data_IF_249239751508
#
_entry.id   IF_249239751508
#
_cell.length_a   1.000
_cell.length_b   1.000
_cell.length_c   1.000
_cell.angle_alpha   90.00
_cell.angle_beta   90.00
_cell.angle_gamma   90.00
#
_symmetry.space_group_name_H-M   'P 1'
#
loop_
_entity.id
_entity.type
_entity.pdbx_description
1 polymer ?
#
# COMPACT_ATOMS: atom_id res chain seq x y z
N UNK A 1 0.85 -2.77 -14.56
CA UNK A 1 -0.42 -2.92 -13.85
C UNK A 1 -0.33 -1.60 -14.44
N UNK A 2 -1.74 -1.58 -14.72
CA UNK A 2 -2.45 -0.22 -14.81
C UNK A 2 -3.18 -0.10 -14.16
N UNK A 3 -3.31 1.45 -13.09
CA UNK A 3 -4.21 1.86 -12.65
C UNK A 3 -4.97 2.94 -13.20
N UNK A 4 -6.14 3.71 -13.19
CA UNK A 4 -6.28 5.01 -13.32
C UNK A 4 -5.96 6.22 -12.77
N UNK A 5 -5.76 5.96 -11.65
CA UNK A 5 -5.10 6.76 -10.65
C UNK A 5 -4.46 6.05 -9.80
N UNK A 6 -3.86 6.68 -9.00
CA UNK A 6 -2.47 6.60 -8.13
C UNK A 6 -2.54 7.58 -7.17
N UNK A 7 -2.41 7.40 -5.63
CA UNK A 7 -2.41 8.32 -4.60
C UNK A 7 -1.53 7.30 -3.41
N UNK A 8 -1.31 8.83 -2.85
CA UNK A 8 0.19 8.08 -1.97
C UNK A 8 -0.21 8.81 -0.23
N UNK A 9 -0.22 8.16 0.64
CA UNK A 9 -0.47 8.60 1.92
C UNK A 9 0.94 8.43 2.72
N UNK A 10 1.18 9.34 3.14
CA UNK A 10 2.57 8.95 4.40
C UNK A 10 2.47 9.19 5.43
N UNK A 11 2.67 8.42 6.29
CA UNK A 11 2.26 8.17 7.59
C UNK A 11 3.12 9.10 8.56
N UNK A 12 4.20 9.17 8.02
CA UNK A 12 5.42 9.09 9.23
C UNK A 12 6.23 10.17 8.67
N UNK A 13 6.74 11.19 9.33
CA UNK A 13 7.96 11.90 9.00
C UNK A 13 9.30 11.53 9.29
N UNK A 14 9.80 11.13 8.28
CA UNK A 14 11.02 10.15 8.30
C UNK A 14 11.78 10.06 7.10
N UNK A 15 12.78 10.33 7.23
CA UNK A 15 13.98 10.57 5.87
C UNK A 15 13.34 9.40 5.11
N UNK A 16 13.74 8.00 5.32
CA UNK A 16 13.36 6.74 4.56
C UNK A 16 12.21 6.59 3.80
N UNK A 17 11.02 7.04 4.77
CA UNK A 17 9.34 7.27 4.04
C UNK A 17 9.48 8.55 3.08
N UNK A 18 10.50 9.85 3.26
CA UNK A 18 10.15 10.59 2.57
C UNK A 18 11.24 10.05 1.03
N UNK A 19 12.54 9.27 1.07
CA UNK A 19 12.80 9.01 -0.04
C UNK A 19 12.19 8.05 -1.16
N UNK A 20 11.64 7.16 -0.31
CA UNK A 20 10.17 6.20 -0.92
C UNK A 20 9.20 6.99 -1.64
N UNK A 21 9.01 8.01 -1.09
CA UNK A 21 7.83 8.76 -1.46
C UNK A 21 8.16 9.54 -2.91
N UNK A 22 9.47 10.05 -2.98
CA UNK A 22 10.00 10.51 -4.21
C UNK A 22 10.62 9.54 -5.37
N UNK A 23 10.34 8.72 -4.72
CA UNK A 23 10.12 7.58 -6.19
C UNK A 23 9.36 6.95 -6.28
N UNK A 24 8.26 6.54 -5.98
CA UNK A 24 6.91 6.08 -5.90
C UNK A 24 6.41 7.69 -6.64
N UNK A 25 6.17 8.71 -6.46
CA UNK A 25 5.96 10.29 -7.34
C UNK A 25 6.23 9.94 -8.54
N UNK A 26 8.36 9.57 -8.38
CA UNK A 26 8.81 10.16 -10.24
C UNK A 26 8.00 8.75 -10.74
N UNK A 27 8.34 7.23 -10.67
CA UNK A 27 7.69 6.28 -10.97
C UNK A 27 6.18 6.51 -11.32
N UNK A 28 5.65 6.61 -10.50
CA UNK A 28 4.30 6.40 -10.85
C UNK A 28 3.90 7.76 -11.89
N UNK A 29 3.98 8.96 -11.51
CA UNK A 29 3.75 10.59 -12.12
C UNK A 29 2.87 11.03 -11.40
N UNK A 30 2.77 10.86 -10.18
CA UNK A 30 1.54 11.15 -8.89
C UNK A 30 0.94 12.53 -9.18
N UNK A 31 0.12 13.00 -9.32
CA UNK A 31 -0.24 14.05 -9.20
C UNK A 31 -0.01 15.02 -7.89
N UNK A 32 0.29 16.03 -7.44
CA UNK A 32 -0.17 16.73 -6.53
C UNK A 32 -0.91 16.48 -5.43
N UNK A 33 -2.45 17.20 -6.29
CA UNK A 33 -3.64 16.88 -5.41
C UNK A 33 -3.50 15.13 -4.80
N UNK A 34 -3.54 14.24 -5.34
CA UNK A 34 -3.27 12.63 -4.79
C UNK A 34 -2.37 12.45 -4.15
N UNK A 35 -1.33 13.22 -3.23
CA UNK A 35 -0.64 13.51 -2.21
C UNK A 35 -1.12 13.64 -1.12
N UNK A 36 -0.59 13.01 0.30
CA UNK A 36 -1.52 13.78 1.57
C UNK A 36 -0.12 13.07 2.54
N UNK A 37 0.19 13.92 3.15
CA UNK A 37 1.14 13.54 4.90
C UNK A 37 0.18 13.36 6.24
N UNK A 38 0.15 12.33 6.96
CA UNK A 38 -0.45 13.13 8.57
C UNK A 38 0.28 13.89 9.27
N UNK A 39 1.57 14.02 9.03
CA UNK A 39 2.66 14.59 9.56
C UNK A 39 3.23 15.86 8.64
N UNK A 40 3.48 17.16 9.52
CA UNK A 40 4.02 17.81 8.61
C UNK A 40 5.12 17.50 8.11
N UNK A 41 5.79 17.85 6.60
CA UNK A 41 6.74 16.96 6.04
C UNK A 41 7.08 18.50 5.02
N UNK A 42 8.59 19.38 5.02
CA UNK A 42 8.54 20.01 4.05
C UNK A 42 8.32 19.21 2.19
N UNK A 43 7.99 20.26 1.49
CA UNK A 43 7.80 20.07 0.40
C UNK A 43 6.38 19.08 -0.20
N UNK A 44 5.62 18.95 0.53
CA UNK A 44 4.61 18.01 0.78
C UNK A 44 2.91 18.30 1.28
N UNK A 45 2.21 17.81 0.49
CA UNK A 45 0.66 18.50 0.76
C UNK A 45 0.55 18.07 2.29
N UNK A 46 0.27 18.40 3.25
CA UNK A 46 -0.48 17.96 4.60
C UNK A 46 -1.83 18.28 5.23
N UNK A 47 -2.72 17.33 5.53
CA UNK A 47 -3.82 17.20 6.20
C UNK A 47 -4.96 17.75 5.29
N UNK A 48 -4.80 17.32 3.83
CA UNK A 48 -5.80 17.32 2.53
C UNK A 48 -6.85 16.40 2.43
N UNK A 49 -7.65 16.54 3.69
CA UNK A 49 -8.96 15.49 3.93
C UNK A 49 -9.54 15.01 2.38
N UNK A 50 -9.86 16.08 1.57
CA UNK A 50 -10.38 15.62 0.13
C UNK A 50 -9.34 15.26 -0.78
N UNK A 51 -8.15 14.91 -0.13
CA UNK A 51 -7.28 14.19 -1.46
C UNK A 51 -7.64 12.88 -1.86
N UNK A 52 -8.72 12.00 -0.96
CA UNK A 52 -9.11 10.71 -1.35
C UNK A 52 -10.20 10.91 -2.39
N UNK A 53 -11.15 12.18 -2.34
CA UNK A 53 -12.21 11.99 -2.45
C UNK A 53 -12.34 11.62 -4.36
N UNK A 54 -13.35 10.79 -4.46
CA UNK A 54 -13.49 10.10 -5.52
C UNK A 54 -12.74 9.18 -6.03
N UNK A 55 -11.42 8.82 -4.92
CA UNK A 55 -11.01 7.35 -4.76
C UNK A 55 -12.25 6.24 -5.05
N UNK A 56 -11.69 5.10 -5.90
CA UNK A 56 -12.52 4.02 -6.55
C UNK A 56 -12.12 2.78 -6.87
N UNK A 57 -12.43 1.65 -7.39
CA UNK A 57 -11.89 0.41 -7.85
C UNK A 57 -11.19 0.15 -8.99
N UNK A 58 -10.90 1.70 -9.65
CA UNK A 58 -10.32 1.73 -10.87
C UNK A 58 -8.78 2.11 -10.10
N UNK A 59 -8.83 2.57 -9.05
CA UNK A 59 -7.39 3.18 -8.38
C UNK A 59 -6.72 2.43 -7.80
N UNK A 60 -5.15 2.86 -7.07
CA UNK A 60 -4.64 2.92 -6.49
C UNK A 60 -3.87 3.70 -5.03
N UNK A 61 -4.48 2.89 -4.45
CA UNK A 61 -3.71 3.77 -2.79
C UNK A 61 -2.54 3.04 -2.41
N UNK A 62 -1.35 4.01 -2.00
CA UNK A 62 -0.08 3.66 -1.79
C UNK A 62 0.17 4.36 -0.16
N UNK A 63 0.75 3.54 0.71
CA UNK A 63 0.67 4.05 2.18
C UNK A 63 1.95 3.88 2.78
N UNK A 64 2.60 4.79 3.07
CA UNK A 64 3.88 4.41 2.91
C UNK A 64 3.89 4.52 4.91
N UNK A 65 4.84 4.11 5.66
CA UNK A 65 5.47 4.08 6.85
C UNK A 65 6.26 2.63 7.03
N UNK A 66 6.84 2.46 8.14
CA UNK A 66 7.86 1.49 9.34
C UNK A 66 6.77 0.30 8.97
N UNK A 67 7.72 -0.37 9.17
CA UNK A 67 7.89 -2.45 9.59
C UNK A 67 8.15 -2.41 10.63
N UNK A 68 8.49 -4.00 10.96
CA UNK A 68 8.86 -4.64 12.19
C UNK A 68 10.20 -3.85 12.97
N UNK A 69 10.31 -3.70 14.32
CA UNK A 69 11.29 -4.35 15.00
C UNK A 69 10.34 -4.69 16.38
N UNK A 70 10.31 -6.24 16.83
CA UNK A 70 9.47 -7.18 17.67
C UNK A 70 9.08 -6.74 19.03
N UNK A 71 8.27 -7.45 19.76
CA UNK A 71 7.48 -8.58 19.52
C UNK A 71 6.16 -7.80 19.67
N UNK A 72 5.61 -9.54 19.91
CA UNK A 72 3.44 -9.71 18.73
C UNK A 72 2.70 -10.06 19.34
N UNK A 73 2.10 -9.06 20.69
CA UNK A 73 0.62 -9.51 20.63
C UNK A 73 0.10 -8.38 20.35
N UNK A 74 -0.26 -7.30 19.27
CA UNK A 74 -0.32 -6.05 18.87
C UNK A 74 0.08 -5.95 17.72
N UNK A 75 -1.03 -6.00 16.55
CA UNK A 75 -0.49 -5.63 15.49
C UNK A 75 -0.06 -4.44 14.77
N UNK A 76 0.89 -3.97 13.96
CA UNK A 76 0.56 -2.56 13.86
C UNK A 76 1.37 -2.53 11.87
N UNK A 77 1.54 -1.22 11.56
CA UNK A 77 2.22 -0.19 10.66
C UNK A 77 2.75 0.43 12.43
N UNK A 78 4.31 0.11 12.75
CA UNK A 78 5.05 0.62 13.83
C UNK A 78 4.78 2.23 14.13
N UNK A 79 4.11 2.69 15.52
CA UNK A 79 3.87 3.93 15.60
C UNK A 79 2.64 4.91 15.75
N UNK A 80 1.98 4.42 14.62
CA UNK A 80 0.56 5.14 14.46
C UNK A 80 -0.21 4.65 14.35
N UNK A 81 -0.82 3.26 13.79
CA UNK A 81 -1.78 2.75 13.93
C UNK A 81 -1.66 1.24 13.42
N UNK A 82 -2.69 0.47 14.52
CA UNK A 82 -3.20 -1.07 14.43
C UNK A 82 -3.61 -0.87 13.11
N UNK A 83 -4.10 -2.19 12.63
CA UNK A 83 -4.64 -2.57 11.27
C UNK A 83 -6.23 -2.23 11.33
N UNK A 84 -6.94 -1.93 12.29
CA UNK A 84 -8.40 -1.61 12.42
C UNK A 84 -8.23 -0.09 12.27
N UNK A 85 -6.94 0.81 13.11
CA UNK A 85 -7.53 1.77 13.53
C UNK A 85 -7.79 2.69 12.17
N UNK A 86 -6.38 1.73 11.17
CA UNK A 86 -5.89 2.51 9.77
C UNK A 86 -7.02 2.54 8.98
N UNK A 87 -7.84 1.42 8.91
CA UNK A 87 -8.86 1.09 8.34
C UNK A 87 -10.41 1.76 8.43
N UNK A 88 -10.83 2.16 10.03
CA UNK A 88 -11.09 3.35 10.59
C UNK A 88 -10.94 5.04 10.06
N UNK A 89 -9.44 4.86 9.81
CA UNK A 89 -8.57 5.93 9.87
C UNK A 89 -9.51 6.59 8.22
N UNK A 90 -8.96 5.86 7.41
CA UNK A 90 -9.09 6.17 5.88
C UNK A 90 -10.63 5.93 5.68
N UNK A 91 -11.39 5.74 6.17
CA UNK A 91 -13.10 6.06 6.33
C UNK A 91 -13.31 7.31 6.70
N UNK A 92 -13.33 7.32 8.09
CA UNK A 92 -13.48 8.44 8.56
C UNK A 92 -13.16 10.10 8.42
N UNK A 93 -11.76 9.84 8.35
CA UNK A 93 -11.19 11.13 7.77
C UNK A 93 -11.03 11.51 6.52
N UNK A 94 -10.75 10.50 5.66
CA UNK A 94 -10.80 10.59 4.25
C UNK A 94 -11.74 10.19 3.41
N UNK A 95 -12.95 9.21 3.93
CA UNK A 95 -14.27 8.90 3.63
C UNK A 95 -14.42 8.00 2.04
N UNK A 96 -13.12 7.26 2.64
CA UNK A 96 -12.69 5.79 1.64
C UNK A 96 -13.38 5.30 1.59
N UNK A 97 -15.00 4.76 0.75
CA UNK A 97 -15.78 3.87 1.01
C UNK A 97 -14.99 3.05 0.06
N UNK A 98 -14.23 2.79 -1.34
CA UNK A 98 -14.21 2.25 -2.26
C UNK A 98 -12.60 2.50 -2.81
N UNK A 99 -11.90 1.31 -2.70
CA UNK A 99 -10.84 1.21 -3.63
C UNK A 99 -10.07 -0.08 -4.11
N UNK A 100 -9.51 -0.03 -5.83
CA UNK A 100 -9.24 -1.00 -6.41
C UNK A 100 -7.97 -1.56 -5.62
N UNK A 101 -7.18 -1.24 -4.89
CA UNK A 101 -5.76 -1.30 -4.56
C UNK A 101 -5.09 -0.74 -3.65
N UNK A 102 -4.81 -1.25 -2.36
CA UNK A 102 -4.26 -0.60 -0.85
C UNK A 102 -2.60 -1.44 -0.83
N UNK A 103 -1.45 -0.61 -1.12
CA UNK A 103 -0.32 -1.13 -1.25
C UNK A 103 0.37 -0.96 -0.27
N UNK A 104 0.69 -1.32 0.89
CA UNK A 104 1.49 -0.77 1.95
C UNK A 104 2.70 -0.75 2.03
N UNK A 105 3.44 0.02 1.78
CA UNK A 105 4.74 0.50 1.41
C UNK A 105 5.68 0.15 2.65
N UNK A 106 5.86 -1.16 3.54
CA UNK A 106 6.33 -0.93 4.95
C UNK A 106 6.95 -2.78 4.80
N UNK A 107 7.69 -2.13 5.98
CA UNK A 107 8.59 -3.73 5.88
C UNK A 107 7.87 -4.70 6.45
N UNK A 108 7.94 -6.13 6.57
CA UNK A 108 7.39 -7.36 7.14
C UNK A 108 5.78 -7.26 7.00
N UNK A 109 5.43 -6.20 6.76
CA UNK A 109 3.78 -6.24 6.72
C UNK A 109 2.96 -7.65 6.26
N UNK A 110 3.68 -7.86 5.29
CA UNK A 110 3.28 -9.50 4.76
C UNK A 110 3.21 -11.12 5.73
N UNK A 111 4.49 -10.78 6.77
CA UNK A 111 4.72 -12.00 7.22
C UNK A 111 3.91 -11.96 8.23
N UNK A 112 2.45 -11.44 8.47
CA UNK A 112 1.77 -11.75 9.71
C UNK A 112 -0.02 -11.81 9.12
N UNK A 113 -0.70 -11.12 9.85
CA UNK A 113 -1.97 -11.36 9.95
C UNK A 113 -2.54 -9.70 9.40
N UNK A 114 -2.06 -8.54 9.76
CA UNK A 114 -2.27 -6.99 9.52
C UNK A 114 -2.73 -6.62 8.02
N UNK A 115 -2.40 -7.75 7.55
CA UNK A 115 -2.98 -7.30 5.62
C UNK A 115 -4.67 -8.32 6.35
N UNK A 116 -4.60 -8.91 6.55
CA UNK A 116 -5.70 -9.58 6.91
C UNK A 116 -6.43 -8.96 7.76
N UNK A 117 -6.15 -8.37 9.11
CA UNK A 117 -6.36 -7.50 10.21
C UNK A 117 -7.35 -6.40 9.60
N UNK A 118 -6.39 -6.08 8.67
CA UNK A 118 -6.84 -4.07 7.63
C UNK A 118 -7.85 -4.85 7.00
N UNK A 119 -7.39 -5.91 6.09
CA UNK A 119 -8.79 -5.96 5.51
C UNK A 119 -10.30 -6.05 5.76
N UNK A 120 -10.33 -6.95 6.81
CA UNK A 120 -11.80 -7.76 7.55
C UNK A 120 -12.27 -6.25 8.77
N UNK A 121 -11.10 -5.34 8.97
CA UNK A 121 -11.88 -4.14 9.66
C UNK A 121 -12.75 -3.17 8.42
N UNK A 122 -12.07 -2.87 6.95
CA UNK A 122 -12.21 -2.36 6.30
C UNK A 122 -13.39 -2.27 5.84
N UNK A 123 -13.52 -3.98 5.77
CA UNK A 123 -15.14 -4.25 4.94
C UNK A 123 -16.28 -5.02 5.87
N UNK A 124 -15.48 -4.67 6.93
CA UNK A 124 -16.76 -4.99 8.18
C UNK A 124 -18.12 -3.63 8.36
N UNK A 125 -17.16 -2.49 7.92
CA UNK A 125 -17.43 -1.61 8.24
C UNK A 125 -18.25 -0.94 6.81
N UNK A 126 -18.53 -1.79 5.97
CA UNK A 126 -19.10 -1.96 4.23
C UNK A 126 -18.04 -1.30 3.24
N UNK A 127 -16.61 -1.49 3.62
CA UNK A 127 -16.15 -1.09 2.84
C UNK A 127 -15.48 -1.97 1.51
N UNK A 128 -15.41 -1.37 0.35
CA UNK A 128 -15.04 -2.10 -0.90
C UNK A 128 -13.64 -1.69 -1.13
N UNK A 129 -13.13 -3.60 -1.64
CA UNK A 129 -11.65 -3.15 -1.53
C UNK A 129 -11.38 -4.57 -2.85
N UNK A 130 -10.54 -3.96 -3.86
CA UNK A 130 -10.14 -5.19 -4.73
C UNK A 130 -9.32 -6.06 -4.19
N UNK A 131 -8.40 -5.31 -3.34
CA UNK A 131 -7.36 -6.00 -2.75
C UNK A 131 -6.30 -5.95 -1.66
N UNK A 132 -5.79 -5.95 -1.08
CA UNK A 132 -4.60 -5.03 -0.28
C UNK A 132 -2.96 -6.09 -0.71
N UNK A 133 -1.91 -5.58 -0.36
CA UNK A 133 -0.58 -6.26 -0.72
C UNK A 133 0.25 -5.67 0.36
N UNK A 134 1.28 -6.06 1.05
CA UNK A 134 1.99 -5.99 1.88
C UNK A 134 3.17 -6.91 1.65
N UNK A 135 4.49 -6.46 2.32
CA UNK A 135 5.85 -7.27 2.04
C UNK A 135 6.18 -7.92 2.74
N UNK A 136 7.38 -8.62 2.76
CA UNK A 136 7.52 -9.89 3.63
C UNK A 136 8.77 -9.96 4.11
N UNK A 137 9.33 -8.67 4.45
CA UNK A 137 10.65 -8.20 4.03
C UNK A 137 11.42 -6.89 4.36
N UNK A 138 12.20 -6.75 4.73
CA UNK A 138 12.92 -5.46 4.60
C UNK A 138 12.58 -4.82 2.82
N UNK A 139 12.46 -4.06 3.00
CA UNK A 139 12.13 -3.32 1.72
C UNK A 139 13.06 -2.19 1.39
N UNK A 140 13.80 -2.23 0.74
CA UNK A 140 14.80 -1.14 0.28
C UNK A 140 14.50 -0.80 -1.60
N UNK A 141 14.33 0.62 -1.93
CA UNK A 141 14.78 1.05 -3.40
C UNK A 141 15.88 1.04 -3.85
N UNK A 142 15.34 0.56 -4.97
CA UNK A 142 16.37 0.22 -6.27
C UNK A 142 16.35 1.22 -7.38
N UNK A 143 17.25 1.32 -8.14
CA UNK A 143 16.98 1.91 -9.76
C UNK A 143 15.92 1.27 -10.75
N UNK A 144 15.83 -0.32 -10.33
CA UNK A 144 15.00 -1.02 -10.66
C UNK A 144 13.29 -1.30 -10.29
N UNK A 145 12.70 -0.62 -9.18
CA UNK A 145 11.98 -0.93 -8.89
C UNK A 145 12.46 -1.40 -6.69
N UNK A 146 11.36 -1.34 -6.26
CA UNK A 146 11.48 -2.11 -4.64
C UNK A 146 11.67 -3.41 -4.47
N UNK A 147 12.95 -3.31 -3.96
CA UNK A 147 13.48 -4.85 -3.51
C UNK A 147 13.07 -5.17 -1.93
N UNK A 148 13.09 -6.95 -2.06
CA UNK A 148 12.43 -7.20 -0.60
C UNK A 148 13.47 -8.13 -0.16
N UNK A 149 14.82 -7.81 0.99
CA UNK A 149 15.41 -8.43 1.17
C UNK A 149 17.08 -8.31 0.35
N UNK A 150 18.19 -9.18 1.04
CA UNK A 150 19.49 -8.61 -0.06
C UNK A 150 19.49 -9.37 -1.27
N UNK A 151 19.56 -10.13 -1.23
CA UNK A 151 19.14 -11.22 -2.23
C UNK A 151 17.66 -10.61 -3.75
N UNK A 152 16.95 -10.49 -3.16
CA UNK A 152 16.23 -9.33 -4.06
C UNK A 152 16.90 -8.25 -5.12
N UNK A 153 17.33 -7.02 -4.06
CA UNK A 153 18.20 -6.53 -4.57
C UNK A 153 18.79 -6.43 -5.17
N UNK A 154 20.05 -7.39 -4.74
CA UNK A 154 21.61 -7.63 -5.63
C UNK A 154 20.45 -8.19 -6.89
N UNK A 155 19.59 -9.13 -7.12
CA UNK A 155 19.04 -9.67 -8.20
C UNK A 155 18.42 -8.63 -9.29
N UNK A 156 18.32 -7.51 -8.94
CA UNK A 156 17.85 -5.98 -9.48
C UNK A 156 18.39 -5.11 -9.90
N UNK A 157 19.47 -5.00 -9.58
CA UNK A 157 20.36 -4.09 -9.56
C UNK A 157 21.60 -4.89 -10.77
N UNK A 158 21.75 -6.38 -10.53
CA UNK A 158 22.93 -6.55 -11.39
C UNK A 158 22.26 -7.99 -12.37
N UNK A 159 21.39 -8.09 -12.16
CA UNK A 159 20.92 -9.67 -12.78
C UNK A 159 19.84 -9.47 -13.51
N UNK A 160 19.00 -7.99 -13.85
CA UNK A 160 18.01 -7.64 -14.38
C UNK A 160 16.75 -8.66 -14.07
N UNK A 161 15.99 -8.97 -12.92
CA UNK A 161 15.22 -9.56 -12.57
C UNK A 161 14.61 -9.11 -11.13
N UNK A 162 13.24 -9.46 -10.82
CA UNK A 162 12.80 -9.80 -9.18
C UNK A 162 12.44 -11.03 -8.81
N UNK A 163 12.58 -10.76 -7.64
CA UNK A 163 12.18 -12.51 -7.14
C UNK A 163 10.40 -12.56 -7.59
N UNK A 164 9.83 -14.23 -7.40
CA UNK A 164 8.60 -14.19 -7.04
C UNK A 164 7.80 -13.62 -6.60
N UNK A 165 6.35 -12.92 -6.78
CA UNK A 165 5.80 -11.99 -5.96
C UNK A 165 5.55 -13.06 -4.73
N UNK A 166 5.46 -14.24 -4.78
CA UNK A 166 5.07 -15.49 -3.90
C UNK A 166 6.04 -15.36 -2.54
N UNK A 167 7.12 -15.24 -2.97
CA UNK A 167 8.63 -14.60 -1.90
C UNK A 167 8.76 -12.94 -1.42
N UNK A 168 8.16 -12.41 -2.06
CA UNK A 168 8.08 -11.01 -1.77
C UNK A 168 6.71 -10.29 -0.98
N UNK A 169 5.95 -10.91 -1.34
CA UNK A 169 4.67 -10.34 -1.02
C UNK A 169 3.56 -10.84 -0.10
N UNK A 170 2.70 -10.77 0.55
CA UNK A 170 0.78 -11.03 0.86
C UNK A 170 0.55 -10.27 0.01
N UNK A 171 -0.82 -10.67 -0.49
CA UNK A 171 -1.93 -9.84 -0.93
C UNK A 171 -3.05 -10.75 -0.62
N UNK A 172 -4.12 -10.14 -0.43
CA UNK A 172 -5.20 -10.18 0.35
C UNK A 172 -5.99 -10.03 -0.87
N UNK A 173 -6.79 -10.78 -1.19
CA UNK A 173 -7.93 -10.75 -2.04
C UNK A 173 -8.95 -10.03 -1.95
N UNK A 174 -9.39 -9.02 -2.46
CA UNK A 174 -10.44 -8.39 -1.32
C UNK A 174 -12.20 -8.53 -2.33
N UNK A 175 -13.22 -7.72 -1.48
CA UNK A 175 -14.57 -7.95 -1.66
C UNK A 175 -14.75 -7.76 -2.96
N UNK A 176 -14.56 -6.78 -3.97
CA UNK A 176 -15.49 -6.09 -4.60
C UNK A 176 -14.29 -6.51 -5.75
N UNK A 177 -15.02 -6.48 -7.53
CA UNK A 177 -14.25 -6.35 -8.44
C UNK A 177 -13.81 -5.39 -8.80
N UNK A 178 -12.15 -5.46 -9.41
CA UNK A 178 -11.70 -4.51 -10.08
C UNK A 178 -12.04 -4.44 -11.60
N UNK A 179 -12.67 -3.46 -12.05
CA UNK A 179 -12.32 -3.39 -13.33
C UNK A 179 -11.96 -3.57 -14.43
N UNK A 180 -11.80 -4.31 -15.55
CA UNK A 180 -11.03 -5.03 -16.05
C UNK A 180 -9.55 -4.86 -17.33
N UNK A 181 -10.11 -3.35 -17.54
CA UNK A 181 -9.27 -2.54 -17.82
C UNK A 181 -7.46 -2.16 -16.84
N UNK A 182 -8.21 -2.60 -15.37
CA UNK A 182 -7.35 -1.87 -14.27
C UNK A 182 -6.84 -2.99 -13.62
N UNK A 183 -5.71 -3.12 -12.59
CA UNK A 183 -4.74 -3.76 -12.27
C UNK A 183 -4.12 -4.98 -12.77
N UNK A 184 -4.14 -6.46 -12.37
CA UNK A 184 -3.34 -7.09 -12.85
C UNK A 184 -4.30 -8.50 -12.53
N UNK A 185 -4.99 -9.12 -13.65
CA UNK A 185 -5.85 -10.11 -13.36
C UNK A 185 -4.97 -11.11 -13.26
N UNK A 186 -3.60 -11.31 -13.25
CA UNK A 186 -3.20 -12.86 -13.06
C UNK A 186 -2.99 -12.90 -11.28
N UNK A 187 -3.30 -11.61 -10.93
CA UNK A 187 -2.48 -11.32 -8.90
C UNK A 187 -3.54 -11.09 -8.44
N UNK A 188 -4.94 -10.64 -8.60
CA UNK A 188 -6.43 -10.62 -8.41
C UNK A 188 -6.88 -11.96 -9.27
N UNK A 189 -6.87 -13.00 -8.79
CA UNK A 189 -7.93 -14.12 -9.46
C UNK A 189 -8.95 -13.96 -9.27
N UNK A 190 -9.98 -13.47 -10.46
CA UNK A 190 -11.53 -14.00 -10.30
C UNK A 190 -11.92 -15.14 -9.83
N UNK A 191 -12.31 -14.79 -8.75
CA UNK A 191 -13.64 -15.73 -7.84
C UNK A 191 -15.00 -16.29 -8.85
N UNK A 192 -14.63 -17.14 -9.58
CA UNK A 192 -16.10 -17.66 -10.61
C UNK A 192 -16.93 -17.96 -9.38
N UNK A 193 -17.89 -17.34 -8.64
CA UNK A 193 -19.34 -17.43 -8.23
C UNK A 193 -19.74 -18.73 -9.14
N UNK A 194 -19.46 -20.01 -8.52
CA UNK A 194 -20.37 -20.69 -9.00
C UNK A 194 -22.20 -20.53 -8.45
#
# INVERSE_FOLDING_TARGET
MKWANYYLLILENDKQCFENAIYLIERYNIPVENINTTQPINGFPHLNYDFLKGIGLSDKLMIIGHGRQSPPAIGGVKMQYSPSQLALFLKDQYKVNEVGLISFKACDLGNGSFLYDFFEAFTSGGGKIGGCIGYKGEVMNTTRGEAVGLWDYVKRELFLGKNPDQQRVTIVQGNAEVPSEYGNKRRFKRTQTV
#
